data_IF_374561179481
#
_entry.id   IF_374561179481
#
_cell.length_a   1.000
_cell.length_b   1.000
_cell.length_c   1.000
_cell.angle_alpha   90.00
_cell.angle_beta   90.00
_cell.angle_gamma   90.00
#
_symmetry.space_group_name_H-M   'P 1'
#
loop_
_entity.id
_entity.type
_entity.pdbx_description
1 polymer ?
#
# COMPACT_ATOMS: atom_id res chain seq x y z
N UNK A 1 -12.91 -43.67 32.52
CA UNK A 1 -11.61 -43.03 33.14
C UNK A 1 -11.46 -41.78 32.08
N UNK A 2 -11.72 -40.48 32.40
CA UNK A 2 -11.94 -38.95 32.21
C UNK A 2 -10.55 -38.39 32.75
N UNK A 3 -9.97 -37.64 31.84
CA UNK A 3 -9.21 -36.86 32.22
C UNK A 3 -9.93 -35.57 32.42
N UNK A 4 -10.60 -34.66 33.54
CA UNK A 4 -10.70 -32.99 33.60
C UNK A 4 -9.87 -32.07 33.24
N UNK A 5 -10.09 -30.96 33.17
CA UNK A 5 -9.64 -30.26 32.89
C UNK A 5 -8.26 -28.94 33.26
N UNK A 6 -7.25 -28.47 32.64
CA UNK A 6 -6.45 -27.81 33.16
C UNK A 6 -7.12 -26.36 33.15
N UNK A 7 -6.96 -25.54 34.46
CA UNK A 7 -7.09 -24.17 34.38
C UNK A 7 -6.70 -22.92 34.27
N UNK A 8 -7.30 -21.98 33.94
CA UNK A 8 -6.14 -20.72 33.45
C UNK A 8 -5.58 -20.02 34.47
N UNK A 9 -4.64 -19.84 34.02
CA UNK A 9 -3.77 -18.53 34.46
C UNK A 9 -3.92 -16.99 33.72
N UNK A 10 -3.71 -16.63 35.31
CA UNK A 10 -4.35 -15.10 35.34
C UNK A 10 -4.15 -14.05 34.76
N UNK A 11 -4.83 -12.96 34.89
CA UNK A 11 -4.52 -11.72 33.90
C UNK A 11 -3.86 -10.93 35.00
N UNK A 12 -2.80 -10.13 34.49
CA UNK A 12 -2.09 -9.23 35.30
C UNK A 12 -2.70 -7.89 34.46
N UNK A 13 -3.38 -7.28 35.30
CA UNK A 13 -3.94 -6.05 35.21
C UNK A 13 -2.38 -4.51 35.10
N UNK A 14 -2.17 -4.22 34.24
CA UNK A 14 -1.16 -2.58 34.44
C UNK A 14 -1.94 -1.12 34.78
N UNK A 15 -1.91 -0.48 35.65
CA UNK A 15 -2.37 0.46 36.09
C UNK A 15 -2.82 1.53 35.42
N UNK A 16 -3.94 1.99 35.11
CA UNK A 16 -4.63 3.11 34.83
C UNK A 16 -3.91 4.45 35.28
N UNK A 17 -3.23 5.27 35.07
CA UNK A 17 -3.33 6.72 35.36
C UNK A 17 -3.73 7.67 34.87
N UNK A 18 -4.87 8.45 35.74
CA UNK A 18 -5.76 9.34 35.37
C UNK A 18 -4.89 10.77 35.25
N UNK A 19 -5.58 11.37 33.87
CA UNK A 19 -4.16 12.52 33.88
C UNK A 19 -5.82 13.89 34.76
N UNK A 20 -5.33 14.54 35.48
CA UNK A 20 -6.14 15.75 35.82
C UNK A 20 -6.27 17.06 35.06
N UNK A 21 -7.47 17.21 34.72
CA UNK A 21 -8.04 18.89 34.05
C UNK A 21 -7.29 19.79 34.90
N UNK A 22 -6.87 20.77 34.28
CA UNK A 22 -6.66 22.23 34.99
C UNK A 22 -6.95 23.56 33.88
N UNK A 23 -7.53 23.71 34.30
CA UNK A 23 -8.36 25.24 33.61
C UNK A 23 -7.72 26.12 33.82
N UNK A 24 -7.67 26.98 32.43
CA UNK A 24 -7.21 28.38 32.11
C UNK A 24 -7.62 29.56 32.68
N UNK A 25 -6.76 30.03 33.50
CA UNK A 25 -7.18 31.72 33.34
C UNK A 25 -7.26 32.73 34.89
N UNK A 26 -5.90 33.59 34.83
CA UNK A 26 -6.44 35.17 35.60
C UNK A 26 -4.74 35.32 36.21
N UNK A 27 -4.68 36.95 35.70
CA UNK A 27 -3.44 38.00 36.34
C UNK A 27 -2.30 38.27 35.85
N UNK A 28 -2.39 38.94 34.51
CA UNK A 28 -1.91 39.98 35.04
C UNK A 28 -1.10 39.89 36.24
N UNK A 29 0.81 40.54 35.28
CA UNK A 29 1.64 42.02 35.92
C UNK A 29 2.56 41.94 35.25
N UNK A 30 2.83 43.46 34.99
CA UNK A 30 4.46 44.39 34.07
C UNK A 30 5.46 44.32 34.75
N UNK A 31 6.39 44.11 34.55
CA UNK A 31 7.78 44.51 35.07
C UNK A 31 9.47 44.44 34.41
N UNK A 32 9.50 45.67 33.82
CA UNK A 32 10.85 45.70 32.98
C UNK A 32 12.01 45.82 34.12
N UNK A 33 13.14 45.77 33.22
CA UNK A 33 14.24 45.80 33.31
C UNK A 33 15.56 45.00 33.95
N UNK A 34 16.81 44.49 33.50
CA UNK A 34 17.63 45.35 32.59
C UNK A 34 19.01 45.00 33.37
N UNK A 35 19.71 44.73 31.77
CA UNK A 35 21.01 44.28 32.03
C UNK A 35 22.15 42.61 32.28
N UNK A 36 22.98 42.62 32.25
CA UNK A 36 24.23 42.52 31.05
C UNK A 36 25.06 41.34 31.37
N UNK A 37 25.82 41.07 30.50
CA UNK A 37 27.16 40.53 30.73
C UNK A 37 27.32 38.65 30.30
N UNK A 38 27.91 37.87 29.42
CA UNK A 38 29.12 37.16 29.93
C UNK A 38 28.54 35.98 29.41
N UNK A 39 28.64 35.34 28.23
CA UNK A 39 29.86 34.79 27.39
C UNK A 39 29.72 32.92 27.27
N UNK A 40 29.92 32.29 26.56
CA UNK A 40 30.16 30.64 26.34
C UNK A 40 29.25 29.65 26.52
N UNK A 41 28.89 28.78 25.85
CA UNK A 41 29.51 27.98 24.93
C UNK A 41 28.44 27.06 24.53
N UNK A 42 28.76 25.74 23.63
CA UNK A 42 28.42 24.85 23.18
C UNK A 42 26.78 25.03 22.11
N UNK A 43 27.56 25.55 20.39
CA UNK A 43 27.36 24.64 19.52
C UNK A 43 26.41 23.20 19.47
N UNK A 44 25.34 23.11 19.36
CA UNK A 44 24.68 21.77 19.95
C UNK A 44 23.35 22.58 18.23
N UNK A 45 24.44 21.65 17.33
CA UNK A 45 23.49 21.47 16.21
C UNK A 45 22.26 21.14 15.98
N UNK A 46 21.29 21.52 15.59
CA UNK A 46 19.92 21.60 14.93
C UNK A 46 19.35 20.23 14.87
N UNK A 47 18.86 19.52 15.76
CA UNK A 47 17.47 18.64 15.32
C UNK A 47 16.46 19.34 16.41
N UNK A 48 16.04 20.42 16.53
CA UNK A 48 14.68 20.78 17.02
C UNK A 48 14.53 21.97 16.42
N UNK A 49 14.48 22.50 14.66
CA UNK A 49 13.81 23.57 13.85
C UNK A 49 12.91 22.10 13.37
N UNK A 50 11.86 22.17 13.69
CA UNK A 50 10.70 21.45 13.57
C UNK A 50 9.97 22.20 12.24
N UNK A 51 10.41 22.17 11.28
CA UNK A 51 9.90 23.07 9.97
C UNK A 51 8.58 22.54 9.92
N UNK A 52 7.90 23.24 9.85
CA UNK A 52 6.27 23.43 10.04
C UNK A 52 5.56 23.03 9.17
N UNK A 53 6.19 21.50 8.33
CA UNK A 53 5.20 21.01 7.57
C UNK A 53 4.71 19.47 7.84
N UNK A 54 3.59 19.10 7.33
CA UNK A 54 2.14 18.97 7.62
C UNK A 54 2.95 17.12 7.69
N UNK A 55 4.13 17.11 6.47
CA UNK A 55 4.76 15.55 6.35
C UNK A 55 5.59 15.41 6.96
N UNK A 56 6.21 13.85 7.61
CA UNK A 56 7.63 14.03 7.69
C UNK A 56 8.79 14.22 6.89
N UNK A 57 9.86 14.44 7.32
CA UNK A 57 10.71 14.66 6.06
C UNK A 57 10.96 12.98 5.58
N UNK A 58 11.63 13.25 4.42
CA UNK A 58 11.84 11.59 3.79
C UNK A 58 13.26 11.34 4.88
N UNK A 59 13.38 9.61 4.35
CA UNK A 59 14.39 9.22 5.18
C UNK A 59 15.97 9.95 4.97
N UNK A 60 16.83 10.01 5.98
CA UNK A 60 18.09 10.32 5.80
C UNK A 60 19.24 9.60 4.76
N UNK A 61 18.85 8.18 4.74
CA UNK A 61 19.06 7.40 3.25
C UNK A 61 19.21 8.18 2.34
N UNK A 62 18.31 9.22 1.51
CA UNK A 62 18.53 9.70 0.70
C UNK A 62 19.71 10.51 0.08
N UNK A 63 20.19 11.21 0.97
CA UNK A 63 21.95 11.95 1.01
C UNK A 63 22.37 11.22 1.02
N UNK A 64 22.61 9.51 0.97
CA UNK A 64 23.96 8.89 0.37
C UNK A 64 23.79 8.89 -1.21
N UNK A 65 22.37 9.16 -1.91
CA UNK A 65 22.02 8.72 -3.48
C UNK A 65 23.10 9.87 -4.17
N UNK A 66 24.58 10.00 -3.99
CA UNK A 66 24.63 11.38 -4.69
C UNK A 66 25.40 10.39 -6.07
N UNK A 67 25.57 11.43 -7.17
CA UNK A 67 25.74 10.50 -9.01
C UNK A 67 27.35 10.22 -8.48
N UNK A 68 27.96 10.46 -7.60
CA UNK A 68 29.31 9.69 -7.53
C UNK A 68 29.57 8.34 -6.51
N UNK A 69 28.08 8.23 -5.45
CA UNK A 69 27.73 6.85 -4.96
C UNK A 69 27.40 6.11 -5.58
N UNK A 70 26.32 6.36 -6.97
CA UNK A 70 25.70 5.55 -7.74
C UNK A 70 26.58 5.25 -9.00
N UNK A 71 27.39 5.81 -9.14
CA UNK A 71 28.87 5.35 -10.13
C UNK A 71 29.45 4.13 -9.46
N UNK A 72 29.75 4.23 -7.93
CA UNK A 72 30.90 3.59 -7.17
C UNK A 72 30.03 2.19 -7.17
N UNK A 73 28.29 2.45 -6.41
CA UNK A 73 27.75 1.11 -6.59
C UNK A 73 27.88 0.31 -7.86
N UNK A 74 27.09 1.06 -9.02
CA UNK A 74 27.67 0.40 -10.32
C UNK A 74 28.51 -0.09 -10.34
N UNK A 75 29.89 0.04 -10.06
CA UNK A 75 31.25 -0.63 -10.62
C UNK A 75 31.19 -1.31 -9.21
N UNK A 76 30.84 -1.25 -7.78
CA UNK A 76 30.72 -2.31 -7.11
C UNK A 76 29.97 -3.64 -7.61
N UNK A 77 28.47 -3.47 -7.99
CA UNK A 77 27.70 -4.57 -8.66
C UNK A 77 28.20 -5.30 -10.02
N UNK A 78 29.11 -4.42 -10.82
CA UNK A 78 30.02 -5.34 -11.92
C UNK A 78 30.58 -6.30 -11.62
N UNK A 79 31.42 -5.94 -10.22
CA UNK A 79 32.52 -6.83 -10.05
C UNK A 79 32.29 -8.17 -9.08
N UNK A 80 32.91 -8.87 -10.71
CA UNK A 80 31.93 -10.67 -10.49
C UNK A 80 32.68 -11.09 -8.79
N UNK A 81 32.22 -11.50 -7.64
CA UNK A 81 32.32 -12.03 -6.58
C UNK A 81 33.01 -13.36 -6.71
N UNK A 82 34.29 -13.38 -6.61
CA UNK A 82 35.01 -15.05 -6.89
C UNK A 82 34.46 -16.09 -5.97
N UNK A 83 34.01 -17.14 -6.20
CA UNK A 83 33.45 -18.27 -5.95
C UNK A 83 33.66 -18.79 -4.63
N UNK A 84 34.98 -18.49 -4.23
CA UNK A 84 35.75 -18.72 -2.51
C UNK A 84 34.76 -18.15 -1.57
N UNK A 85 34.69 -16.95 -2.01
CA UNK A 85 34.24 -15.81 -1.13
C UNK A 85 32.34 -15.92 -0.46
N UNK A 86 32.04 -15.63 0.73
CA UNK A 86 30.82 -15.62 1.39
C UNK A 86 30.18 -14.45 0.66
N UNK A 87 28.83 -14.71 0.28
CA UNK A 87 27.85 -14.03 0.17
C UNK A 87 27.40 -12.45 1.20
N UNK A 88 27.56 -11.61 0.37
CA UNK A 88 27.21 -10.08 1.07
C UNK A 88 26.72 -10.21 2.24
N UNK A 89 25.66 -10.76 2.45
CA UNK A 89 24.73 -11.23 3.36
C UNK A 89 24.97 -12.11 4.70
N UNK A 90 25.80 -12.65 4.74
CA UNK A 90 26.76 -13.68 5.55
C UNK A 90 27.74 -12.92 6.09
N UNK A 91 28.53 -11.77 5.86
CA UNK A 91 29.10 -11.23 6.36
C UNK A 91 29.15 -10.16 7.39
N UNK A 92 29.96 -10.06 8.71
CA UNK A 92 30.09 -8.88 9.61
C UNK A 92 29.86 -7.42 8.72
N UNK A 93 29.18 -6.89 9.31
CA UNK A 93 29.53 -5.03 8.65
C UNK A 93 30.97 -4.56 8.78
N UNK A 94 31.73 -4.92 9.43
CA UNK A 94 32.99 -4.47 9.52
C UNK A 94 33.91 -5.43 8.20
N UNK A 95 33.68 -6.36 7.84
CA UNK A 95 34.01 -7.31 7.08
C UNK A 95 33.42 -6.74 5.44
N UNK A 96 32.48 -6.53 5.37
CA UNK A 96 31.54 -5.77 4.43
C UNK A 96 32.45 -4.55 4.02
N UNK A 97 32.83 -3.81 4.83
CA UNK A 97 33.59 -2.51 4.52
C UNK A 97 34.60 -2.98 4.70
N UNK A 98 34.99 -3.85 4.79
CA UNK A 98 36.66 -3.87 4.26
C UNK A 98 36.87 -4.34 3.16
N UNK A 99 35.71 -5.39 2.41
CA UNK A 99 35.95 -6.07 1.32
C UNK A 99 35.28 -4.95 -0.32
N UNK A 100 34.20 -3.74 0.59
CA UNK A 100 33.73 -2.30 -0.34
C UNK A 100 35.16 -1.77 -0.50
N UNK A 101 36.56 -1.49 0.71
CA UNK A 101 37.06 -0.62 0.60
C UNK A 101 38.37 -1.40 -0.44
N UNK A 102 38.92 -2.97 -0.37
CA UNK A 102 39.26 -2.97 -1.55
C UNK A 102 38.89 -3.20 -2.62
N UNK A 103 37.48 -3.18 -2.97
CA UNK A 103 37.06 -2.73 -4.28
C UNK A 103 36.87 -1.65 -4.95
N UNK A 104 37.21 -0.79 -4.01
CA UNK A 104 36.61 0.81 -4.09
C UNK A 104 38.00 1.67 -4.51
N UNK A 105 39.11 1.51 -3.28
CA UNK A 105 40.31 1.74 -3.80
C UNK A 105 41.07 1.55 -4.75
N UNK A 106 41.05 0.65 -5.56
CA UNK A 106 42.01 0.52 -7.14
C UNK A 106 40.66 1.32 -8.23
N UNK A 107 39.68 1.32 -8.00
CA UNK A 107 38.93 2.19 -9.07
C UNK A 107 38.86 3.64 -8.37
N UNK A 108 39.07 3.95 -7.54
CA UNK A 108 39.69 5.33 -7.14
C UNK A 108 40.83 5.82 -7.36
N UNK A 109 41.75 4.71 -7.46
CA UNK A 109 42.94 5.33 -7.74
C UNK A 109 43.09 5.33 -9.69
N UNK A 110 42.51 4.51 -10.06
CA UNK A 110 42.60 4.64 -11.77
C UNK A 110 41.79 6.06 -11.83
N UNK A 111 40.89 6.49 -11.08
CA UNK A 111 40.18 7.51 -11.57
C UNK A 111 40.87 8.85 -11.72
N UNK A 112 41.80 9.13 -10.24
CA UNK A 112 42.65 9.59 -9.70
C UNK A 112 43.61 9.64 -11.25
N UNK A 113 43.86 8.79 -11.39
CA UNK A 113 45.14 8.90 -12.26
C UNK A 113 44.55 9.24 -13.44
N UNK A 114 43.62 8.85 -14.07
CA UNK A 114 42.89 9.92 -15.12
C UNK A 114 42.51 10.94 -15.19
N UNK A 115 41.90 12.00 -14.19
CA UNK A 115 42.01 12.81 -13.78
C UNK A 115 43.81 13.46 -14.05
N UNK A 116 44.39 13.42 -13.41
CA UNK A 116 45.63 13.46 -13.37
C UNK A 116 46.17 13.60 -15.60
N UNK A 117 46.25 12.42 -15.59
CA UNK A 117 46.41 12.64 -17.07
C UNK A 117 45.64 13.92 -17.89
N UNK A 118 44.11 14.09 -17.88
CA UNK A 118 43.38 14.81 -18.35
C UNK A 118 44.24 16.32 -17.98
N UNK A 119 44.10 16.13 -17.19
CA UNK A 119 45.07 17.90 -16.19
C UNK A 119 46.02 18.16 -17.21
N UNK A 120 47.00 17.42 -17.10
CA UNK A 120 48.41 17.26 -17.93
C UNK A 120 48.30 17.75 -19.31
N UNK A 121 47.44 16.77 -20.51
CA UNK A 121 46.79 16.88 -21.85
C UNK A 121 46.46 18.70 -21.73
N UNK A 122 45.37 18.77 -20.98
CA UNK A 122 44.82 20.58 -20.87
C UNK A 122 45.85 21.34 -20.92
N UNK A 123 46.36 21.03 -19.88
CA UNK A 123 47.91 22.07 -19.61
C UNK A 123 49.07 22.31 -20.55
N UNK A 124 49.27 21.40 -21.72
CA UNK A 124 50.05 21.21 -22.63
C UNK A 124 49.72 22.11 -24.08
N UNK A 125 48.71 22.72 -23.85
CA UNK A 125 47.90 23.78 -25.39
C UNK A 125 48.36 25.28 -24.43
N UNK A 126 49.11 25.58 -23.67
CA UNK A 126 49.44 26.90 -23.02
C UNK A 126 50.83 27.26 -22.75
N UNK A 127 51.81 27.30 -23.31
CA UNK A 127 53.08 27.23 -23.23
C UNK A 127 52.75 29.02 -23.08
N UNK A 128 53.17 29.26 -21.79
CA UNK A 128 53.54 30.49 -21.38
C UNK A 128 54.55 30.69 -19.75
N UNK A 129 55.70 30.57 -20.65
CA UNK A 129 56.94 30.93 -19.59
C UNK A 129 57.29 30.68 -18.33
N UNK A 130 58.45 30.18 -18.03
CA UNK A 130 59.28 29.33 -17.00
C UNK A 130 59.82 30.20 -16.18
N UNK A 131 59.09 30.26 -14.62
CA UNK A 131 59.36 30.87 -13.22
C UNK A 131 59.77 29.93 -12.60
N UNK A 132 61.19 29.47 -12.10
CA UNK A 132 61.77 28.85 -11.27
C UNK A 132 61.59 29.10 -10.19
N UNK A 133 60.73 28.73 -8.98
CA UNK A 133 60.64 28.71 -7.64
C UNK A 133 60.97 27.24 -6.90
N UNK A 134 62.11 27.23 -6.35
CA UNK A 134 62.06 26.10 -5.56
C UNK A 134 60.71 26.24 -4.20
N UNK A 135 60.01 25.13 -3.89
CA UNK A 135 59.04 25.12 -3.28
C UNK A 135 58.41 23.59 -3.07
N UNK A 136 59.25 22.45 -3.00
CA UNK A 136 58.82 21.12 -1.82
C UNK A 136 57.80 21.79 -0.86
N UNK A 137 56.18 21.77 -1.16
CA UNK A 137 55.13 21.81 -0.45
C UNK A 137 54.28 20.94 -1.03
N UNK A 138 53.99 20.03 -0.54
CA UNK A 138 52.89 19.17 -0.86
C UNK A 138 51.25 19.90 -0.68
N UNK A 139 51.11 20.30 -1.80
CA UNK A 139 49.53 21.30 -2.18
C UNK A 139 48.88 19.97 -2.82
N UNK A 140 49.09 18.47 -2.19
CA UNK A 140 48.41 17.24 -2.46
C UNK A 140 46.86 17.78 -1.70
N UNK A 141 46.96 17.99 -0.73
CA UNK A 141 45.61 18.28 0.48
C UNK A 141 44.18 19.11 0.57
N UNK A 142 44.27 19.75 -1.14
CA UNK A 142 43.16 20.66 -1.50
C UNK A 142 42.60 19.57 -2.27
N UNK A 143 42.78 18.27 -3.02
CA UNK A 143 42.36 17.26 -3.96
C UNK A 143 42.09 16.46 -3.25
N UNK A 144 42.12 16.21 -2.12
CA UNK A 144 41.96 14.55 -1.15
C UNK A 144 40.61 14.72 -0.54
N UNK A 145 39.88 16.32 -0.63
CA UNK A 145 38.31 16.06 0.07
C UNK A 145 37.21 15.21 -1.18
N UNK A 146 37.83 14.66 -2.55
CA UNK A 146 37.28 14.82 -3.26
C UNK A 146 37.05 12.82 -3.28
N UNK A 147 37.94 12.50 -2.43
CA UNK A 147 38.67 10.89 -2.66
C UNK A 147 38.25 10.20 -1.28
N UNK A 148 37.73 10.46 -0.57
CA UNK A 148 37.20 10.23 1.31
C UNK A 148 36.06 8.91 0.45
N UNK A 149 36.53 7.55 1.15
CA UNK A 149 35.93 6.44 0.90
C UNK A 149 34.49 6.48 1.63
N UNK A 150 33.29 6.07 1.12
CA UNK A 150 32.28 5.85 1.55
C UNK A 150 32.79 5.04 3.26
N UNK A 151 31.91 6.01 4.55
CA UNK A 151 32.69 5.48 5.08
C UNK A 151 31.04 4.60 5.72
N UNK A 152 29.93 4.35 4.87
CA UNK A 152 28.97 3.48 5.26
C UNK A 152 29.01 2.41 4.11
N UNK A 153 27.98 0.98 4.39
CA UNK A 153 27.95 0.42 3.51
C UNK A 153 26.94 0.50 2.47
N UNK A 154 27.64 0.73 1.05
CA UNK A 154 27.07 1.42 0.09
C UNK A 154 25.79 0.43 -0.76
N UNK A 155 26.29 -1.00 -0.26
CA UNK A 155 24.99 -2.40 -0.46
C UNK A 155 23.91 -2.49 0.48
N UNK A 156 24.22 -2.59 1.39
CA UNK A 156 23.10 -2.12 2.30
C UNK A 156 22.16 -1.44 2.63
N UNK A 157 22.73 -0.07 1.85
CA UNK A 157 22.15 0.87 2.28
C UNK A 157 21.46 1.68 0.95
N UNK A 158 22.06 1.27 -0.22
CA UNK A 158 21.93 1.45 -1.57
C UNK A 158 20.90 0.36 -2.52
N UNK A 159 20.79 -0.65 -1.90
CA UNK A 159 20.20 -1.30 -3.13
C UNK A 159 18.81 -1.89 -2.42
N UNK A 160 17.65 -2.11 -3.10
CA UNK A 160 16.59 -2.55 -2.38
C UNK A 160 16.25 -3.21 -1.82
N UNK A 161 15.99 -3.41 -0.46
CA UNK A 161 15.08 -3.99 0.42
C UNK A 161 14.93 -5.04 -0.26
N UNK A 162 14.93 -6.84 0.58
CA UNK A 162 14.59 -8.00 0.16
C UNK A 162 13.13 -8.02 0.07
N UNK A 163 12.55 -8.60 -0.91
CA UNK A 163 10.98 -8.37 -1.02
C UNK A 163 10.68 -10.14 -0.66
N UNK A 164 11.47 -10.64 -0.70
CA UNK A 164 11.34 -12.11 0.10
C UNK A 164 10.85 -12.33 1.23
N UNK A 165 11.33 -11.50 2.28
CA UNK A 165 10.82 -11.19 3.38
C UNK A 165 9.53 -10.93 3.33
N UNK A 166 8.71 -10.09 2.59
CA UNK A 166 7.82 -9.59 2.35
C UNK A 166 6.50 -10.38 2.38
N UNK A 167 6.96 -11.30 1.31
CA UNK A 167 6.41 -12.92 0.77
C UNK A 167 6.58 -13.79 2.48
N UNK A 168 7.01 -13.67 2.99
CA UNK A 168 7.66 -14.30 3.98
C UNK A 168 6.22 -14.35 5.01
N UNK A 169 6.16 -13.07 5.20
CA UNK A 169 5.47 -12.03 6.56
C UNK A 169 3.80 -12.27 6.10
N UNK A 170 3.82 -12.65 4.74
CA UNK A 170 2.07 -12.68 4.15
C UNK A 170 1.68 -11.72 4.10
N UNK A 171 2.37 -10.76 3.84
CA UNK A 171 1.36 -9.35 3.57
C UNK A 171 2.30 -7.85 4.27
N UNK A 172 1.69 -6.87 4.10
CA UNK A 172 2.76 -5.59 4.47
C UNK A 172 1.52 -5.11 5.15
N UNK A 173 2.52 -3.47 6.00
CA UNK A 173 1.12 -3.21 6.15
C UNK A 173 1.46 -1.52 5.96
N UNK A 174 0.54 -0.80 5.29
CA UNK A 174 0.55 0.72 5.50
C UNK A 174 -0.90 1.00 5.97
N UNK A 175 -0.39 2.52 6.40
CA UNK A 175 -0.90 3.13 7.44
C UNK A 175 -1.78 2.13 7.91
N UNK A 176 -2.06 1.41 8.46
CA UNK A 176 -1.93 0.74 9.86
C UNK A 176 -3.18 -0.45 9.36
N UNK A 177 -3.01 -0.41 7.69
CA UNK A 177 -3.92 -1.66 7.43
C UNK A 177 -2.91 -2.84 6.77
N UNK A 178 -3.18 -4.05 7.23
CA UNK A 178 -2.70 -5.32 6.91
C UNK A 178 -2.93 -5.58 5.35
N UNK A 179 -1.79 -5.45 4.30
CA UNK A 179 -2.58 -6.05 2.74
C UNK A 179 -1.31 -7.45 2.68
N UNK A 180 -2.43 -8.35 2.28
CA UNK A 180 -1.93 -9.77 2.37
C UNK A 180 -1.38 -10.34 1.14
N UNK A 181 -0.41 -10.72 0.94
CA UNK A 181 0.26 -11.56 -0.37
C UNK A 181 -0.27 -13.20 -0.09
N UNK A 182 -0.78 -13.82 -1.41
CA UNK A 182 -1.39 -12.69 -2.40
C UNK A 182 -2.75 -12.54 -1.44
N UNK A 183 -2.84 -11.46 -2.47
CA UNK A 183 -4.64 -10.47 -2.81
C UNK A 183 -5.71 -11.73 -2.75
N UNK A 184 -6.13 -12.25 -1.69
CA UNK A 184 -7.45 -12.99 -1.97
C UNK A 184 -8.51 -12.10 -1.02
N UNK A 185 -9.58 -12.13 -2.15
CA UNK A 185 -10.99 -11.63 -1.19
C UNK A 185 -11.09 -12.28 -0.72
N UNK A 186 -11.40 -12.42 0.67
CA UNK A 186 -11.75 -13.12 1.77
C UNK A 186 -12.95 -14.04 1.28
N UNK A 187 -13.46 -15.17 1.35
CA UNK A 187 -14.69 -15.94 1.04
C UNK A 187 -16.13 -15.35 1.78
N UNK A 188 -17.22 -15.40 1.51
CA UNK A 188 -18.51 -14.96 1.88
C UNK A 188 -19.27 -15.96 3.43
N UNK A 189 -17.83 -17.55 3.77
CA UNK A 189 -18.28 -17.52 4.93
C UNK A 189 -17.41 -17.56 5.75
N UNK A 190 -15.63 -16.84 5.63
CA UNK A 190 -15.11 -16.08 6.42
C UNK A 190 -15.53 -15.16 6.90
N UNK A 191 -16.21 -14.20 6.11
CA UNK A 191 -16.74 -13.05 6.25
C UNK A 191 -18.14 -13.22 7.80
N UNK A 192 -18.59 -14.40 7.30
CA UNK A 192 -20.08 -14.25 8.31
C UNK A 192 -21.55 -14.44 7.59
N UNK A 193 -21.05 -14.60 6.17
CA UNK A 193 -22.13 -13.99 5.55
C UNK A 193 -23.06 -15.49 4.90
N UNK A 194 -24.19 -15.42 5.20
CA UNK A 194 -24.51 -16.47 4.53
C UNK A 194 -24.83 -16.65 2.66
N UNK A 195 -24.34 -17.67 2.53
CA UNK A 195 -23.93 -17.64 0.87
C UNK A 195 -25.86 -17.87 0.44
N UNK A 196 -26.12 -17.14 -0.47
CA UNK A 196 -27.37 -16.71 -1.03
C UNK A 196 -27.62 -17.90 -2.20
N UNK A 197 -27.27 -18.45 -2.93
CA UNK A 197 -26.84 -19.08 -4.23
C UNK A 197 -26.29 -20.59 -3.94
N UNK A 198 -26.61 -21.15 -4.84
CA UNK A 198 -25.81 -22.74 -4.93
C UNK A 198 -24.47 -21.99 -5.69
N UNK A 199 -23.16 -22.72 -5.06
CA UNK A 199 -21.97 -22.58 -5.77
C UNK A 199 -21.54 -23.58 -7.06
N UNK A 200 -22.64 -24.42 -7.58
CA UNK A 200 -22.36 -25.78 -8.39
C UNK A 200 -23.35 -25.05 -10.04
N UNK A 201 -21.93 -24.44 -10.93
CA UNK A 201 -22.74 -24.98 -12.35
C UNK A 201 -23.75 -23.39 -12.78
N UNK A 202 -24.17 -22.96 -12.31
CA UNK A 202 -25.46 -21.96 -12.91
C UNK A 202 -24.68 -20.36 -13.39
N UNK A 203 -24.93 -20.44 -14.77
CA UNK A 203 -24.36 -18.60 -14.74
C UNK A 203 -24.67 -17.27 -14.04
N UNK A 204 -23.47 -17.24 -13.69
CA UNK A 204 -23.41 -15.71 -12.90
C UNK A 204 -24.25 -14.94 -13.04
N UNK A 205 -24.44 -14.60 -14.08
CA UNK A 205 -24.88 -13.34 -14.87
C UNK A 205 -26.68 -13.64 -14.27
N UNK A 206 -27.28 -14.83 -14.39
CA UNK A 206 -28.62 -15.07 -14.05
C UNK A 206 -28.49 -15.22 -12.47
N UNK A 207 -27.59 -15.40 -11.57
CA UNK A 207 -27.61 -15.54 -10.23
C UNK A 207 -27.75 -14.11 -10.03
N UNK A 208 -27.07 -13.31 -10.59
CA UNK A 208 -26.72 -11.45 -10.59
C UNK A 208 -28.17 -10.92 -10.61
N UNK A 209 -29.18 -11.44 -11.58
CA UNK A 209 -30.46 -10.87 -12.08
C UNK A 209 -31.35 -11.55 -10.71
N UNK A 210 -30.78 -12.48 -10.34
CA UNK A 210 -32.24 -13.56 -9.19
C UNK A 210 -32.15 -12.63 -8.38
N UNK A 211 -30.19 -12.43 -7.56
CA UNK A 211 -30.70 -11.48 -6.26
C UNK A 211 -30.78 -10.10 -6.73
N UNK A 212 -30.83 -9.34 -8.13
CA UNK A 212 -31.42 -8.22 -7.95
C UNK A 212 -33.05 -7.98 -7.52
N UNK A 213 -33.30 -9.37 -8.44
CA UNK A 213 -34.81 -9.69 -7.79
C UNK A 213 -35.43 -9.57 -6.23
N UNK A 214 -34.87 -10.40 -5.82
CA UNK A 214 -34.86 -10.65 -4.36
C UNK A 214 -34.68 -9.13 -3.72
N UNK A 215 -33.32 -8.27 -4.28
CA UNK A 215 -33.01 -6.85 -3.67
C UNK A 215 -34.01 -6.09 -3.59
N UNK A 216 -34.73 -6.11 -5.10
CA UNK A 216 -35.88 -5.22 -5.14
C UNK A 216 -37.44 -5.77 -4.41
N UNK A 217 -37.49 -7.06 -4.14
CA UNK A 217 -38.77 -7.56 -3.35
C UNK A 217 -38.79 -7.23 -2.14
N UNK A 218 -37.04 -7.21 -1.29
CA UNK A 218 -37.14 -6.77 -0.23
C UNK A 218 -37.01 -5.38 -0.27
N UNK A 219 -36.70 -4.37 -0.57
CA UNK A 219 -36.84 -3.30 -0.52
C UNK A 219 -38.38 -2.97 -0.73
N UNK A 220 -39.23 -2.92 -1.61
CA UNK A 220 -40.60 -2.91 -1.56
C UNK A 220 -41.23 -3.08 -0.34
N UNK A 221 -40.90 -4.53 0.55
CA UNK A 221 -41.11 -4.88 1.61
C UNK A 221 -40.77 -3.92 2.52
N UNK A 222 -39.66 -3.31 2.87
CA UNK A 222 -39.32 -2.23 3.59
C UNK A 222 -39.81 -0.91 3.47
N UNK A 223 -40.11 -0.56 2.20
CA UNK A 223 -40.75 0.23 2.11
C UNK A 223 -42.50 0.58 2.27
N UNK A 224 -42.94 -0.51 2.05
CA UNK A 224 -44.05 -0.67 2.96
C UNK A 224 -44.21 -0.73 4.12
N UNK A 225 -43.40 -1.04 5.17
CA UNK A 225 -42.97 -1.55 6.38
C UNK A 225 -42.60 0.02 6.82
N UNK A 226 -42.13 0.95 6.51
CA UNK A 226 -41.99 2.61 6.72
C UNK A 226 -43.16 2.96 6.35
N UNK A 227 -44.19 2.45 5.66
CA UNK A 227 -45.38 3.45 5.03
C UNK A 227 -46.59 3.38 6.23
N UNK A 228 -45.97 2.12 7.29
CA UNK A 228 -47.01 1.96 8.20
C UNK A 228 -47.16 2.47 9.28
N UNK A 229 -47.63 3.00 10.20
CA UNK A 229 -47.34 3.99 11.17
C UNK A 229 -46.47 3.22 12.28
N UNK A 230 -45.90 4.49 12.84
CA UNK A 230 -45.14 3.62 13.66
C UNK A 230 -45.24 3.35 14.84
N UNK A 231 -45.27 2.02 15.63
CA UNK A 231 -46.08 1.28 16.58
C UNK A 231 -44.95 1.16 17.69
N UNK A 232 -44.75 1.18 18.29
CA UNK A 232 -43.86 1.11 19.15
C UNK A 232 -43.92 -0.64 20.01
N UNK A 233 -45.15 -1.13 19.44
CA UNK A 233 -45.31 -2.69 19.85
C UNK A 233 -46.23 -3.46 19.20
N UNK A 234 -45.19 -4.15 17.74
CA UNK A 234 -46.13 -5.00 16.75
C UNK A 234 -46.66 -6.19 17.35
N UNK A 235 -45.98 -7.12 17.50
CA UNK A 235 -45.70 -8.58 17.76
C UNK A 235 -46.65 -9.34 19.13
N UNK A 236 -47.13 -10.20 19.31
CA UNK A 236 -48.11 -10.34 20.46
C UNK A 236 -47.42 -11.84 20.58
N UNK A 237 -46.17 -11.78 21.60
CA UNK A 237 -45.66 -13.20 22.12
C UNK A 237 -46.68 -14.16 22.84
N UNK A 238 -46.83 -15.35 22.86
CA UNK A 238 -47.49 -16.12 24.20
C UNK A 238 -46.16 -16.09 24.83
N UNK A 239 -46.45 -16.59 26.00
CA UNK A 239 -45.66 -16.97 27.01
C UNK A 239 -45.65 -18.83 27.25
N UNK A 240 -43.86 -19.54 26.88
CA UNK A 240 -44.06 -20.09 27.10
C UNK A 240 -44.32 -21.04 28.06
N UNK A 241 -45.05 -22.32 28.52
CA UNK A 241 -45.70 -23.15 29.68
C UNK A 241 -44.01 -23.68 29.50
N UNK A 242 -43.95 -23.31 31.42
CA UNK A 242 -42.69 -24.50 32.29
C UNK A 242 -42.64 -25.76 31.37
N UNK A 243 -41.59 -25.89 31.01
CA UNK A 243 -41.16 -27.70 30.68
C UNK A 243 -40.66 -28.11 31.78
N UNK A 244 -41.85 -29.16 32.20
CA UNK A 244 -41.61 -29.75 33.21
C UNK A 244 -39.77 -30.92 33.96
N UNK A 245 -38.97 -30.50 32.54
CA UNK A 245 -37.80 -31.35 32.10
C UNK A 245 -36.91 -30.45 32.87
N UNK A 246 -36.85 -29.00 32.89
CA UNK A 246 -35.81 -27.98 33.01
C UNK A 246 -36.07 -27.32 33.97
N UNK A 247 -35.45 -28.07 35.37
CA UNK A 247 -35.42 -27.07 36.32
C UNK A 247 -34.46 -25.23 36.38
N UNK A 248 -33.63 -25.07 35.55
CA UNK A 248 -32.86 -24.09 35.59
C UNK A 248 -34.09 -22.88 34.05
N UNK A 249 -35.33 -22.98 33.87
CA UNK A 249 -35.88 -22.37 32.81
C UNK A 249 -36.02 -20.71 33.42
N UNK A 250 -35.49 -19.81 32.87
CA UNK A 250 -35.42 -18.52 33.32
C UNK A 250 -37.34 -18.10 33.97
N UNK A 251 -37.69 -17.83 34.94
CA UNK A 251 -38.90 -17.84 35.17
C UNK A 251 -39.30 -16.16 34.94
N UNK A 252 -39.87 -16.18 33.75
CA UNK A 252 -40.50 -14.93 32.71
C UNK A 252 -41.26 -14.10 33.69
N UNK A 253 -40.72 -13.16 34.55
CA UNK A 253 -41.59 -12.20 35.29
C UNK A 253 -42.59 -11.64 34.42
N UNK A 254 -43.91 -12.39 34.77
CA UNK A 254 -45.25 -11.27 34.24
C UNK A 254 -45.29 -10.33 34.44
N UNK A 255 -44.75 -9.02 33.63
CA UNK A 255 -44.85 -7.73 34.03
C UNK A 255 -46.34 -7.25 33.67
N UNK A 256 -47.47 -7.05 34.39
CA UNK A 256 -48.74 -6.15 34.30
C UNK A 256 -47.76 -4.83 33.45
N UNK A 257 -48.13 -4.86 32.40
CA UNK A 257 -47.68 -3.50 32.32
C UNK A 257 -49.08 -2.67 31.57
N UNK A 258 -49.80 -1.70 32.48
CA UNK A 258 -50.69 -0.90 32.18
C UNK A 258 -50.78 -0.11 31.03
N UNK A 259 -51.43 -0.39 29.99
CA UNK A 259 -50.94 0.29 28.26
C UNK A 259 -52.76 0.49 28.13
N UNK A 260 -53.56 1.46 28.34
CA UNK A 260 -54.95 1.53 27.42
C UNK A 260 -54.54 1.75 26.20
N UNK A 261 -55.20 0.86 25.43
CA UNK A 261 -55.01 1.11 23.92
C UNK A 261 -55.92 0.18 22.68
N UNK A 262 -56.85 0.61 22.69
CA UNK A 262 -58.31 -0.17 21.82
C UNK A 262 -57.23 -1.24 20.89
N UNK A 263 -58.32 -2.37 20.58
CA UNK A 263 -58.66 -3.18 19.53
C UNK A 263 -58.15 -4.62 19.74
N UNK A 264 -58.45 -5.63 20.10
CA UNK A 264 -58.82 -6.82 19.76
C UNK A 264 -58.87 -8.18 20.67
N UNK A 265 -59.55 -8.75 20.67
CA UNK A 265 -59.74 -9.84 21.57
C UNK A 265 -59.43 -10.76 21.50
N UNK A 266 -57.95 -11.56 22.12
CA UNK A 266 -57.53 -12.72 21.96
C UNK A 266 -57.21 -13.21 23.80
N UNK A 267 -58.69 -13.95 23.71
CA UNK A 267 -58.82 -14.42 25.25
C UNK A 267 -57.80 -15.22 25.51
N UNK A 268 -57.24 -15.10 26.80
CA UNK A 268 -56.68 -16.18 27.65
C UNK A 268 -55.27 -16.96 27.36
N UNK A 269 -54.09 -16.27 26.98
CA UNK A 269 -53.02 -17.14 26.88
C UNK A 269 -51.96 -15.71 27.65
N UNK A 270 -51.42 -16.22 28.41
CA UNK A 270 -50.38 -14.78 29.14
C UNK A 270 -49.13 -14.64 28.24
N UNK A 271 -49.16 -13.66 28.09
CA UNK A 271 -48.09 -12.85 26.82
C UNK A 271 -47.13 -11.67 27.57
N UNK A 272 -46.25 -11.47 26.06
CA UNK A 272 -45.51 -9.99 26.26
C UNK A 272 -45.64 -9.65 24.73
N UNK A 273 -45.66 -7.99 24.56
CA UNK A 273 -45.80 -7.33 23.37
C UNK A 273 -44.56 -6.93 23.09
N UNK A 274 -43.73 -7.31 22.10
CA UNK A 274 -42.39 -7.16 21.87
C UNK A 274 -42.55 -6.11 20.23
N UNK A 275 -41.50 -5.21 19.66
CA UNK A 275 -41.02 -4.35 18.91
C UNK A 275 -40.93 -6.02 17.68
N UNK A 276 -41.31 -5.29 16.27
CA UNK A 276 -41.14 -5.85 15.55
C UNK A 276 -39.35 -5.90 15.04
N UNK A 277 -39.22 -7.35 15.08
CA UNK A 277 -37.59 -7.41 14.54
C UNK A 277 -37.59 -7.93 12.85
N UNK A 278 -38.97 -7.89 12.23
CA UNK A 278 -39.36 -7.93 10.59
C UNK A 278 -38.97 -6.93 9.88
N UNK A 279 -38.88 -5.83 9.90
CA UNK A 279 -37.61 -4.23 9.66
C UNK A 279 -36.44 -4.78 9.47
N UNK A 280 -35.62 -5.24 10.77
CA UNK A 280 -34.33 -5.22 11.12
C UNK A 280 -33.77 -6.77 10.63
N UNK A 281 -34.49 -7.68 10.42
CA UNK A 281 -34.17 -8.95 9.50
C UNK A 281 -34.14 -8.32 7.90
N UNK A 282 -35.60 -8.03 7.19
CA UNK A 282 -34.90 -7.42 5.68
C UNK A 282 -33.97 -6.41 6.05
N UNK A 283 -33.63 -5.64 6.52
CA UNK A 283 -32.28 -4.82 6.67
C UNK A 283 -30.96 -5.84 6.75
N UNK A 284 -31.03 -6.45 7.49
CA UNK A 284 -30.04 -7.60 7.15
C UNK A 284 -29.93 -8.69 5.89
N UNK A 285 -31.02 -8.80 5.66
CA UNK A 285 -31.43 -10.02 3.85
C UNK A 285 -31.01 -8.84 3.06
N UNK A 286 -31.20 -7.49 3.00
CA UNK A 286 -30.43 -6.61 1.96
C UNK A 286 -29.05 -6.58 1.76
N UNK A 287 -28.26 -6.27 3.03
CA UNK A 287 -27.26 -6.35 3.34
C UNK A 287 -26.49 -7.45 3.09
N UNK A 288 -26.89 -8.90 3.27
CA UNK A 288 -26.52 -9.89 2.82
C UNK A 288 -26.59 -9.92 0.98
N UNK A 289 -27.76 -9.84 0.13
CA UNK A 289 -27.95 -9.74 -0.92
C UNK A 289 -26.88 -8.92 -1.41
N UNK A 290 -26.66 -7.63 -1.11
CA UNK A 290 -25.82 -6.55 -1.62
C UNK A 290 -24.26 -7.47 -1.65
N UNK A 291 -24.05 -7.66 -0.27
CA UNK A 291 -22.45 -8.30 -0.36
C UNK A 291 -22.58 -9.67 -1.02
N UNK A 292 -23.30 -10.59 -1.52
CA UNK A 292 -23.68 -11.14 -2.00
C UNK A 292 -23.25 -11.19 -3.88
N UNK A 293 -24.12 -10.42 -4.04
CA UNK A 293 -23.78 -8.86 -5.28
C UNK A 293 -22.79 -8.81 -5.95
N UNK A 294 -22.09 -8.08 -4.42
CA UNK A 294 -20.21 -7.56 -4.85
C UNK A 294 -19.65 -8.78 -5.00
N UNK A 295 -19.74 -9.62 -4.21
CA UNK A 295 -18.57 -10.82 -4.51
C UNK A 295 -18.66 -11.80 -5.80
N UNK A 296 -19.94 -11.47 -6.29
CA UNK A 296 -20.35 -12.30 -7.86
C UNK A 296 -19.53 -11.71 -8.97
N UNK A 297 -19.72 -9.91 -8.57
CA UNK A 297 -19.21 -9.18 -9.56
C UNK A 297 -17.64 -8.89 -9.34
N UNK A 298 -17.35 -9.08 -7.96
CA UNK A 298 -15.51 -9.23 -7.56
C UNK A 298 -15.17 -10.55 -8.74
N UNK A 299 -15.68 -11.67 -8.39
CA UNK A 299 -15.45 -12.96 -9.51
C UNK A 299 -15.51 -12.55 -11.18
N UNK A 300 -15.93 -11.62 -11.50
CA UNK A 300 -15.95 -11.65 -13.17
C UNK A 300 -15.07 -10.49 -13.06
N UNK A 301 -14.33 -9.69 -12.42
CA UNK A 301 -13.25 -8.79 -12.73
C UNK A 301 -12.03 -9.51 -13.63
N UNK A 302 -11.71 -10.42 -13.62
CA UNK A 302 -10.31 -10.88 -14.04
C UNK A 302 -11.16 -11.47 -15.83
N UNK A 303 -12.30 -12.28 -15.58
CA UNK A 303 -12.94 -12.08 -16.88
C UNK A 303 -13.25 -11.26 -17.93
N UNK A 304 -13.66 -9.72 -16.94
CA UNK A 304 -14.02 -8.38 -18.15
C UNK A 304 -12.60 -7.93 -18.12
N UNK A 305 -11.39 -8.13 -17.81
CA UNK A 305 -10.06 -7.75 -18.02
C UNK A 305 -9.18 -8.72 -19.16
N UNK A 306 -9.81 -10.39 -19.40
CA UNK A 306 -9.22 -10.61 -20.36
C UNK A 306 -10.28 -10.44 -21.63
N UNK A 307 -11.20 -10.15 -21.35
CA UNK A 307 -12.07 -9.94 -22.79
C UNK A 307 -11.59 -8.52 -23.01
N UNK A 308 -11.58 -7.39 -22.02
CA UNK A 308 -10.81 -5.72 -22.41
C UNK A 308 -9.43 -5.84 -23.29
N UNK A 309 -8.69 -6.79 -22.57
CA UNK A 309 -7.50 -6.51 -23.28
C UNK A 309 -7.57 -7.90 -24.61
N UNK A 310 -8.16 -8.62 -25.04
CA UNK A 310 -9.09 -9.29 -26.28
C UNK A 310 -8.86 -8.01 -27.23
N UNK A 311 -9.97 -7.45 -26.68
CA UNK A 311 -10.74 -6.22 -27.28
C UNK A 311 -9.43 -5.13 -27.80
N UNK A 312 -8.79 -4.87 -26.94
CA UNK A 312 -7.61 -3.86 -27.20
C UNK A 312 -6.62 -4.86 -28.35
N UNK A 313 -6.27 -5.79 -28.03
CA UNK A 313 -5.08 -6.52 -28.77
C UNK A 313 -5.87 -6.69 -30.83
N UNK A 314 -6.96 -6.83 -30.67
CA UNK A 314 -7.84 -6.82 -31.50
C UNK A 314 -7.66 -5.43 -32.72
N UNK A 315 -8.05 -4.19 -31.93
CA UNK A 315 -7.89 -2.76 -31.91
C UNK A 315 -6.67 -2.55 -32.43
N UNK A 316 -5.07 -3.25 -32.03
CA UNK A 316 -4.09 -3.15 -32.21
C UNK A 316 -3.36 -3.40 -33.55
N UNK A 317 -4.76 -5.20 -33.87
CA UNK A 317 -4.06 -6.08 -34.96
C UNK A 317 -4.51 -5.38 -36.18
N UNK A 318 -5.99 -4.23 -36.06
CA UNK A 318 -6.55 -3.72 -37.22
C UNK A 318 -6.03 -2.93 -37.66
N UNK A 319 -5.38 -1.83 -36.19
CA UNK A 319 -4.85 -0.56 -36.58
C UNK A 319 -2.65 -1.24 -37.79
N UNK A 320 -2.48 -2.21 -36.84
CA UNK A 320 -1.15 -2.73 -37.34
C UNK A 320 -1.55 -3.03 -38.70
N UNK A 321 -2.75 -3.50 -39.14
CA UNK A 321 -3.11 -4.07 -40.48
C UNK A 321 -3.37 -3.12 -41.73
N UNK A 322 -3.89 -2.19 -41.07
CA UNK A 322 -4.77 -0.77 -41.85
C UNK A 322 -3.25 0.07 -42.39
N UNK A 323 -2.34 0.03 -40.84
CA UNK A 323 -0.86 0.87 -41.81
C UNK A 323 0.34 0.03 -42.54
N UNK A 324 -0.17 -1.24 -42.28
CA UNK A 324 0.53 -2.22 -43.35
C UNK A 324 0.08 -2.67 -44.92
N UNK A 325 -1.45 -2.22 -45.04
CA UNK A 325 -2.07 -2.13 -46.11
C UNK A 325 -1.55 -0.68 -46.97
N UNK A 326 -1.87 0.52 -46.11
CA UNK A 326 -1.49 1.96 -46.83
C UNK A 326 -0.18 1.91 -47.08
N UNK A 327 0.89 1.46 -45.66
CA UNK A 327 2.72 1.04 -46.79
C UNK A 327 2.93 0.44 -47.94
N UNK A 328 1.72 -0.78 -48.35
CA UNK A 328 1.92 -1.44 -49.56
C UNK A 328 1.14 -0.74 -50.43
N UNK A 329 0.04 0.15 -50.36
CA UNK A 329 -0.46 1.21 -51.67
C UNK A 329 0.69 2.29 -51.54
N UNK A 330 0.95 2.82 -50.85
CA UNK A 330 2.59 3.87 -51.37
C UNK A 330 3.50 3.45 -52.14
N UNK A 331 3.87 2.02 -51.81
CA UNK A 331 4.91 1.36 -52.48
C UNK A 331 4.39 1.23 -54.03
N UNK A 332 3.74 0.49 -54.05
CA UNK A 332 2.68 0.43 -55.25
C UNK A 332 2.85 1.63 -56.10
N UNK A 333 2.62 2.32 -55.80
CA UNK A 333 2.07 4.10 -56.55
C UNK A 333 3.67 4.42 -56.36
N UNK A 334 4.36 4.33 -55.81
CA UNK A 334 6.30 4.71 -55.77
C UNK A 334 6.35 4.00 -56.92
N UNK A 335 6.70 2.83 -57.32
CA UNK A 335 7.26 1.87 -58.35
C UNK A 335 6.20 2.04 -59.47
N UNK A 336 5.52 2.26 -59.75
CA UNK A 336 4.15 2.99 -60.46
C UNK A 336 4.91 4.37 -60.92
N UNK A 337 5.08 5.28 -60.46
CA UNK A 337 6.01 6.57 -61.07
C UNK A 337 7.58 6.20 -61.37
N UNK A 338 7.83 5.28 -60.80
CA UNK A 338 9.45 4.67 -61.91
C UNK A 338 9.54 4.24 -62.67
N UNK A 339 8.43 3.04 -62.90
CA UNK A 339 8.54 2.69 -64.50
C UNK A 339 7.97 4.25 -65.17
N UNK A 340 7.24 4.69 -64.66
CA UNK A 340 6.32 5.98 -65.73
C UNK A 340 8.08 6.72 -66.19
N UNK A 341 8.86 6.97 -64.97
CA UNK A 341 10.18 7.82 -65.74
C UNK A 341 11.10 6.85 -66.05
N UNK A 342 11.22 5.49 -65.59
CA UNK A 342 11.86 4.74 -66.76
C UNK A 342 11.32 4.93 -68.05
N UNK A 343 10.10 4.67 -68.83
CA UNK A 343 9.72 4.47 -69.62
C UNK A 343 10.05 6.21 -70.32
N UNK A 344 9.59 7.14 -69.78
CA UNK A 344 9.83 8.60 -70.28
C UNK A 344 11.58 8.73 -70.38
N UNK A 345 12.38 8.01 -69.96
CA UNK A 345 13.85 7.85 -69.94
C UNK A 345 14.69 7.22 -71.21
N UNK A 346 13.68 6.03 -71.44
CA UNK A 346 13.51 5.32 -72.25
C UNK A 346 12.84 5.66 -73.36
N UNK A 347 12.26 6.34 -73.69
CA UNK A 347 11.32 6.95 -75.02
C UNK A 347 12.26 7.91 -75.57
N UNK A 348 13.28 8.80 -74.37
CA UNK A 348 14.32 10.27 -74.85
C UNK A 348 15.56 9.26 -75.58
N UNK A 349 15.66 7.92 -75.60
CA UNK A 349 17.21 7.49 -75.43
C UNK A 349 17.34 7.30 -77.56
N UNK A 350 15.68 6.22 -77.53
CA UNK A 350 16.01 6.12 -79.41
C UNK A 350 15.41 7.74 -79.95
#
# INVERSE_FOLDING_TARGET
MLPSPRQPHTSHSLPTQRLPNSTMNGHEDAGVTGGDAGDQNAQAGSSAQISTSFFPPPPQVYLRFTKRNLRLLGALNKHVIPANEPKWEELAPAQRMARQNSILTPILQLEKETRRQKLHEQGADNDFEMGVDDGEQDDDEAVDQGLNLPEFDMKLEMEPPNMDWIEEDGGYTVFGQLWPIPDTNPTLEELGIPVLYPLDSVNRKDLLISLLNTLLQTYREITADLLKPAQPYDVWIPAVPPNPADPNAPQQQAGAGAGAGAGSEQQGQPGFWSQSSAPKDRLKHIQNVVVNMQFLINQLRPIQAKETLKLFLSMQLERRRAETKLIKERCEQMNQKIEQLQESIRSHQT
#
